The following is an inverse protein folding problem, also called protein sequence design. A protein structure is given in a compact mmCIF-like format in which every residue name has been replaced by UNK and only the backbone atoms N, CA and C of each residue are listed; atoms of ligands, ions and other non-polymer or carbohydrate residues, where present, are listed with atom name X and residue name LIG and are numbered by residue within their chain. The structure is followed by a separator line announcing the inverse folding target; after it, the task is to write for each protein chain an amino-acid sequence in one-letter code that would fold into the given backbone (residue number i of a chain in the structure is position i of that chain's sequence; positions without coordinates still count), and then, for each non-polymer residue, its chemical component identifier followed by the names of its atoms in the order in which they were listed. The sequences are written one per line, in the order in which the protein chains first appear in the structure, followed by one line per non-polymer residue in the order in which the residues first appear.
data_IF_988824292820
#
_entry.id   IF_988824292820
#
_cell.length_a   1.000
_cell.length_b   1.000
_cell.length_c   1.000
_cell.angle_alpha   90.00
_cell.angle_beta   90.00
_cell.angle_gamma   90.00
#
_symmetry.space_group_name_H-M   'P 1'
#
loop_
_entity.id
_entity.type
_entity.pdbx_description
1 polymer ?
#
# COMPACT_ATOMS: atom_id res chain seq x y z
N UNK A 1 6.23 9.52 -24.74
CA UNK A 1 6.41 10.85 -24.01
C UNK A 1 6.47 10.25 -22.13
N UNK A 2 8.06 9.61 -21.63
CA UNK A 2 8.47 9.60 -20.44
C UNK A 2 7.56 9.61 -19.81
N UNK A 3 6.70 8.85 -18.89
CA UNK A 3 5.97 8.66 -17.55
C UNK A 3 6.79 7.37 -17.08
N UNK A 4 7.60 6.73 -17.69
CA UNK A 4 8.32 5.34 -16.78
C UNK A 4 9.20 6.21 -16.19
N UNK A 5 9.67 7.28 -15.93
CA UNK A 5 11.56 7.44 -15.53
C UNK A 5 11.26 8.30 -14.16
N UNK A 6 10.53 7.83 -13.01
CA UNK A 6 10.60 7.72 -11.89
C UNK A 6 10.22 7.11 -10.70
N UNK A 7 10.35 6.05 -11.13
CA UNK A 7 10.68 4.72 -10.17
C UNK A 7 11.41 4.68 -9.36
N UNK A 8 11.41 5.62 -8.36
CA UNK A 8 12.89 6.16 -7.06
C UNK A 8 13.08 4.42 -6.94
N UNK A 9 14.32 4.55 -6.76
CA UNK A 9 14.99 2.96 -6.64
C UNK A 9 15.07 2.66 -5.45
N UNK A 10 14.15 1.43 -5.70
CA UNK A 10 13.74 0.24 -4.54
C UNK A 10 14.97 -0.26 -3.60
N UNK A 11 14.77 0.17 -2.18
CA UNK A 11 15.93 -0.43 -1.35
C UNK A 11 16.18 -1.68 -1.13
N UNK A 12 17.56 -2.32 -1.78
CA UNK A 12 17.78 -3.11 -2.14
C UNK A 12 18.58 -4.40 -0.68
N UNK A 13 17.84 -5.92 -0.71
CA UNK A 13 18.80 -6.41 0.36
C UNK A 13 19.26 -7.91 0.00
N UNK A 14 20.09 -7.98 0.97
CA UNK A 14 20.25 -10.06 0.47
C UNK A 14 19.48 -10.67 1.40
N UNK A 15 19.33 -11.60 0.56
CA UNK A 15 18.24 -12.96 0.65
C UNK A 15 19.30 -14.14 0.39
N UNK A 16 19.02 -14.83 1.39
CA UNK A 16 19.61 -16.40 1.42
C UNK A 16 18.52 -17.27 0.81
N UNK A 17 18.70 -17.96 -0.02
CA UNK A 17 18.15 -19.29 -0.55
C UNK A 17 18.53 -20.59 0.30
N UNK A 18 17.44 -21.23 0.50
CA UNK A 18 17.41 -23.13 0.41
C UNK A 18 18.73 -23.54 0.09
N UNK A 19 19.19 -23.05 -0.89
CA UNK A 19 20.18 -24.00 -1.48
C UNK A 19 21.62 -23.62 -1.06
N UNK A 20 21.81 -22.39 -0.30
CA UNK A 20 22.93 -21.93 0.22
C UNK A 20 23.73 -20.16 -0.48
N UNK A 21 22.82 -20.60 -1.86
CA UNK A 21 23.03 -19.24 -2.77
C UNK A 21 22.57 -18.13 -1.87
N UNK A 22 23.35 -16.76 -1.95
CA UNK A 22 22.87 -15.85 -1.48
C UNK A 22 22.40 -14.55 -2.76
N UNK A 23 21.44 -14.19 -3.04
CA UNK A 23 21.32 -13.04 -4.11
C UNK A 23 20.68 -11.30 -3.68
N UNK A 24 21.43 -10.60 -4.59
CA UNK A 24 20.40 -9.34 -3.86
C UNK A 24 19.08 -9.10 -4.82
N UNK A 25 18.02 -8.95 -3.72
CA UNK A 25 16.80 -8.15 -4.14
C UNK A 25 16.50 -7.19 -3.63
N UNK A 26 15.18 -6.61 -4.91
CA UNK A 26 14.95 -5.34 -4.77
C UNK A 26 13.68 -5.67 -3.52
N UNK A 27 13.35 -4.91 -2.49
CA UNK A 27 12.24 -5.01 -1.34
C UNK A 27 11.07 -4.19 -1.78
N UNK A 28 10.39 -5.16 -2.02
CA UNK A 28 8.52 -4.02 -2.53
C UNK A 28 8.21 -3.99 -1.06
N UNK A 29 8.13 -4.72 -0.31
CA UNK A 29 7.22 -4.10 1.32
C UNK A 29 8.09 -5.13 2.37
N UNK A 30 8.02 -4.44 3.37
CA UNK A 30 8.15 -5.00 5.22
C UNK A 30 6.80 -5.15 5.45
N UNK A 31 6.75 -6.46 6.62
CA UNK A 31 5.51 -6.15 7.23
C UNK A 31 5.55 -6.92 8.70
N UNK A 32 5.22 -6.64 10.02
CA UNK A 32 5.09 -7.22 11.11
C UNK A 32 4.53 -8.18 11.00
N UNK A 33 4.52 -9.75 10.94
CA UNK A 33 3.00 -10.43 11.38
C UNK A 33 2.65 -10.55 13.08
N UNK A 34 1.67 -11.52 13.53
CA UNK A 34 1.34 -11.41 14.93
C UNK A 34 1.98 -11.25 15.54
N UNK A 35 3.37 -12.19 15.39
CA UNK A 35 4.35 -12.58 16.67
C UNK A 35 5.00 -11.45 16.23
N UNK A 36 5.41 -10.34 15.49
CA UNK A 36 6.13 -8.86 15.68
C UNK A 36 6.97 -9.22 15.01
N UNK A 37 7.52 -10.50 14.24
CA UNK A 37 8.79 -11.06 13.52
C UNK A 37 8.65 -9.97 11.89
N UNK A 38 9.48 -9.51 11.19
CA UNK A 38 9.86 -9.16 10.30
C UNK A 38 9.62 -9.73 9.02
N UNK A 39 9.02 -9.64 7.77
CA UNK A 39 8.48 -10.04 6.64
C UNK A 39 9.02 -9.56 5.37
N UNK A 40 10.01 -9.40 4.48
CA UNK A 40 10.26 -8.49 3.83
C UNK A 40 9.65 -9.49 2.13
N UNK A 41 8.63 -8.50 1.64
CA UNK A 41 8.73 -9.41 0.18
C UNK A 41 9.51 -8.69 -0.59
N UNK A 42 9.76 -9.53 -1.09
CA UNK A 42 11.26 -9.05 -2.47
C UNK A 42 10.75 -9.86 -3.56
N UNK A 43 11.68 -8.50 -4.62
CA UNK A 43 11.23 -9.32 -6.13
C UNK A 43 13.00 -9.69 -6.82
N UNK A 44 13.01 -10.67 -7.10
CA UNK A 44 14.46 -10.95 -7.68
C UNK A 44 14.11 -11.05 -9.31
N UNK A 45 14.85 -10.48 -10.28
CA UNK A 45 14.62 -10.90 -11.64
C UNK A 45 15.93 -11.81 -12.52
N UNK A 46 15.69 -12.56 -12.65
CA UNK A 46 16.15 -13.63 -13.47
C UNK A 46 15.85 -14.10 -14.91
N UNK A 47 17.21 -14.24 -15.51
CA UNK A 47 17.32 -14.76 -16.63
C UNK A 47 16.68 -15.51 -16.94
N UNK A 48 15.43 -15.71 -18.06
CA UNK A 48 14.28 -16.30 -18.45
C UNK A 48 14.56 -16.69 -20.09
N UNK A 49 13.97 -18.07 -20.29
CA UNK A 49 13.43 -18.07 -21.79
C UNK A 49 11.92 -17.95 -22.52
N UNK A 50 11.69 -17.27 -23.04
CA UNK A 50 10.25 -17.34 -24.11
C UNK A 50 10.18 -17.92 -24.66
N UNK A 51 9.76 -19.05 -25.18
CA UNK A 51 9.30 -19.49 -26.53
C UNK A 51 7.79 -18.65 -27.72
N UNK A 52 8.51 -18.26 -28.36
CA UNK A 52 7.90 -18.03 -29.45
C UNK A 52 7.89 -18.59 -30.86
N UNK A 53 6.46 -18.14 -31.65
CA UNK A 53 6.73 -19.18 -32.97
C UNK A 53 8.08 -18.64 -34.07
N UNK A 54 8.59 -18.09 -33.88
CA UNK A 54 9.76 -17.43 -34.55
C UNK A 54 11.43 -17.65 -33.75
N UNK A 55 10.41 -18.55 -32.82
CA UNK A 55 12.44 -18.99 -32.14
C UNK A 55 12.16 -18.44 -30.39
N UNK A 56 12.96 -18.86 -29.71
CA UNK A 56 13.11 -18.61 -28.41
C UNK A 56 14.20 -17.38 -28.28
N UNK A 57 13.84 -16.37 -27.47
CA UNK A 57 13.84 -15.18 -26.69
C UNK A 57 14.41 -15.06 -25.73
N UNK A 58 15.31 -14.28 -25.12
CA UNK A 58 15.79 -13.88 -23.72
C UNK A 58 14.45 -12.94 -22.99
N UNK A 59 14.38 -13.19 -22.38
CA UNK A 59 13.51 -12.77 -21.19
C UNK A 59 13.93 -12.79 -19.85
N UNK A 60 13.33 -11.49 -19.01
CA UNK A 60 13.75 -11.28 -17.54
C UNK A 60 12.63 -11.96 -17.08
N UNK A 61 12.72 -12.97 -16.08
CA UNK A 61 11.04 -12.96 -15.26
C UNK A 61 11.30 -12.28 -13.76
N UNK A 62 10.54 -11.45 -13.74
CA UNK A 62 10.25 -11.08 -11.93
C UNK A 62 9.80 -11.93 -11.01
N UNK A 63 10.62 -12.45 -10.14
CA UNK A 63 9.86 -13.32 -9.52
C UNK A 63 9.97 -13.07 -7.74
N UNK A 64 8.45 -12.54 -7.25
CA UNK A 64 8.15 -12.58 -5.98
C UNK A 64 7.79 -13.39 -5.25
N UNK A 65 8.38 -13.18 -3.65
CA UNK A 65 8.78 -14.31 -2.67
C UNK A 65 8.82 -13.63 -1.10
N UNK A 66 8.17 -14.03 -0.28
CA UNK A 66 8.61 -13.39 1.32
C UNK A 66 10.06 -14.30 1.64
N UNK A 67 10.80 -13.14 2.38
CA UNK A 67 11.77 -13.96 3.28
C UNK A 67 11.38 -13.30 4.43
N UNK A 68 11.91 -14.17 5.63
CA UNK A 68 12.07 -14.04 7.28
C UNK A 68 13.27 -13.25 7.30
N UNK A 69 13.14 -12.40 8.25
CA UNK A 69 14.58 -11.64 9.32
C UNK A 69 14.55 -12.22 10.38
N UNK A 70 15.58 -12.63 11.05
CA UNK A 70 16.71 -12.74 9.66
C UNK A 70 17.22 -13.19 9.94
N UNK A 71 16.22 -14.62 9.34
CA UNK A 71 16.95 -16.00 9.20
C UNK A 71 17.13 -16.35 7.66
N UNK A 72 16.12 -15.33 6.73
CA UNK A 72 16.18 -15.51 5.14
C UNK A 72 16.53 -14.09 4.72
N UNK A 73 16.78 -12.82 5.58
CA UNK A 73 17.31 -11.69 4.66
C UNK A 73 17.84 -10.72 5.36
N UNK A 74 18.42 -10.23 4.88
CA UNK A 74 19.52 -8.93 5.92
C UNK A 74 19.28 -7.85 4.87
N UNK A 75 18.91 -7.04 4.96
CA UNK A 75 18.44 -5.56 4.60
C UNK A 75 20.15 -5.00 4.42
N UNK A 76 20.61 -4.35 3.35
CA UNK A 76 22.27 -3.98 2.66
C UNK A 76 21.62 -2.40 3.48
N UNK A 77 22.79 -2.00 4.37
CA UNK A 77 22.95 -0.81 4.79
C UNK A 77 22.93 0.40 4.17
N UNK A 78 22.55 1.49 4.14
CA UNK A 78 22.49 2.81 3.54
C UNK A 78 21.43 2.94 2.44
N UNK A 79 20.54 1.95 3.09
CA UNK A 79 19.16 1.55 1.65
C UNK A 79 17.96 2.38 2.68
N UNK A 80 17.03 3.38 1.82
CA UNK A 80 15.78 4.01 2.91
C UNK A 80 14.37 2.90 2.44
N UNK A 81 14.61 2.18 3.53
CA UNK A 81 13.55 1.55 3.66
C UNK A 81 12.12 2.12 4.31
N UNK A 82 12.17 3.71 4.85
CA UNK A 82 11.07 3.71 4.80
C UNK A 82 10.17 4.57 3.75
N UNK A 83 10.50 4.27 2.77
CA UNK A 83 9.47 4.41 1.66
C UNK A 83 8.53 3.25 1.21
N UNK A 84 8.96 2.14 2.23
CA UNK A 84 8.15 0.54 1.77
C UNK A 84 7.31 0.89 3.14
N UNK A 85 7.52 1.50 4.10
CA UNK A 85 6.69 1.48 5.29
C UNK A 85 5.43 2.76 4.64
N UNK A 86 4.05 1.96 4.88
CA UNK A 86 2.78 2.58 4.65
C UNK A 86 2.94 3.86 5.84
N UNK A 87 2.16 4.73 5.45
CA UNK A 87 1.64 6.05 6.83
C UNK A 87 1.44 4.82 7.66
N UNK A 88 1.59 5.97 8.90
CA UNK A 88 0.89 5.28 9.77
C UNK A 88 -0.21 4.98 10.03
N UNK A 89 -1.12 4.37 10.53
CA UNK A 89 -2.55 3.79 10.15
C UNK A 89 -3.14 5.34 10.59
N UNK A 90 -3.19 5.81 11.07
CA UNK A 90 -3.13 7.18 11.81
C UNK A 90 -3.33 8.54 10.78
N UNK A 91 -2.24 8.20 9.75
CA UNK A 91 -2.20 8.96 8.79
C UNK A 91 -2.26 8.48 7.56
N UNK A 92 -3.52 7.53 7.16
CA UNK A 92 -3.73 6.81 6.81
C UNK A 92 -5.19 7.55 5.82
N UNK A 93 -5.70 8.21 4.73
CA UNK A 93 -6.11 8.75 4.32
C UNK A 93 -7.22 7.57 3.41
N UNK A 94 -7.96 7.32 4.17
CA UNK A 94 -8.94 5.74 4.32
C UNK A 94 -10.33 6.48 3.63
N UNK A 95 -11.00 7.16 3.93
CA UNK A 95 -12.27 8.22 3.65
C UNK A 95 -12.05 9.24 2.64
N UNK A 96 -13.45 9.33 1.92
CA UNK A 96 -13.65 10.24 1.04
C UNK A 96 -14.79 11.38 1.53
N UNK A 97 -14.32 12.57 1.48
CA UNK A 97 -15.40 13.27 1.76
C UNK A 97 -15.78 14.45 0.48
N UNK A 98 -17.00 14.25 0.59
CA UNK A 98 -17.94 14.66 -0.69
C UNK A 98 -18.43 15.99 -0.07
N UNK A 99 -18.80 17.01 -0.83
CA UNK A 99 -19.81 17.90 -0.30
C UNK A 99 -20.54 18.02 -1.31
N UNK A 100 -21.91 17.79 -1.20
CA UNK A 100 -22.96 17.63 -2.02
C UNK A 100 -23.71 19.29 -2.07
N UNK A 101 -23.72 18.95 -3.92
CA UNK A 101 -24.13 20.48 -4.28
C UNK A 101 -26.21 19.98 -3.50
N UNK A 102 -26.27 21.44 -3.57
CA UNK A 102 -27.52 21.93 -2.27
C UNK A 102 -28.16 21.82 -1.30
N UNK A 103 -29.31 21.65 -0.66
CA UNK A 103 -29.78 21.73 0.59
C UNK A 103 -29.65 20.48 1.43
N UNK A 104 -28.34 19.68 1.24
CA UNK A 104 -28.22 18.56 1.62
C UNK A 104 -27.45 18.63 3.22
N UNK A 105 -26.42 17.54 3.58
CA UNK A 105 -25.23 17.84 4.44
C UNK A 105 -24.69 18.57 3.43
N UNK A 106 -23.76 19.68 4.85
CA UNK A 106 -22.58 20.04 4.24
C UNK A 106 -21.10 19.04 4.04
N UNK A 107 -21.19 17.91 4.37
CA UNK A 107 -20.70 17.16 4.18
C UNK A 107 -20.98 15.51 4.10
N UNK A 108 -20.43 14.23 3.51
CA UNK A 108 -20.88 13.07 3.94
C UNK A 108 -19.55 12.00 3.55
N UNK A 109 -19.63 11.44 4.47
CA UNK A 109 -18.27 10.62 4.87
C UNK A 109 -18.65 9.01 3.99
N UNK A 110 -17.54 9.35 2.76
CA UNK A 110 -17.36 7.33 2.27
C UNK A 110 -16.55 7.30 2.65
N UNK A 111 -16.10 5.13 2.09
CA UNK A 111 -15.28 4.73 2.25
C UNK A 111 -14.22 5.25 1.07
N UNK A 112 -12.92 5.05 1.08
CA UNK A 112 -12.18 5.57 0.05
C UNK A 112 -12.41 4.67 -1.42
N UNK A 113 -12.95 3.68 -1.48
CA UNK A 113 -13.30 3.06 -2.46
C UNK A 113 -14.87 3.14 -3.12
N UNK A 114 -15.81 3.56 -2.60
CA UNK A 114 -16.74 4.15 -2.65
C UNK A 114 -17.26 4.19 -3.74
N UNK A 115 -18.02 4.01 -4.87
CA UNK A 115 -18.50 3.93 -6.31
C UNK A 115 -19.23 5.10 -6.37
N UNK A 116 -20.26 5.53 -5.27
CA UNK A 116 -20.78 6.87 -5.34
C UNK A 116 -20.00 8.05 -5.07
N UNK A 117 -18.82 7.95 -4.38
CA UNK A 117 -18.30 9.02 -4.73
C UNK A 117 -17.40 8.98 -5.28
N UNK A 118 -16.76 8.58 -6.42
CA UNK A 118 -15.74 8.34 -7.11
C UNK A 118 -15.14 9.62 -7.48
N UNK A 119 -15.66 10.64 -7.83
CA UNK A 119 -15.55 12.00 -8.25
C UNK A 119 -15.39 12.78 -7.33
N UNK A 120 -15.56 12.73 -5.80
CA UNK A 120 -15.62 13.68 -4.80
C UNK A 120 -14.11 13.83 -4.50
N UNK A 121 -13.30 14.90 -4.57
CA UNK A 121 -11.65 15.14 -4.75
C UNK A 121 -10.96 15.26 -3.13
N UNK A 122 -11.41 14.96 -1.99
CA UNK A 122 -11.34 14.88 -0.58
C UNK A 122 -10.87 13.62 -0.31
N UNK A 123 -9.90 12.92 -0.40
CA UNK A 123 -9.66 12.42 0.77
C UNK A 123 -8.95 12.57 2.18
N UNK A 124 -9.28 12.25 3.38
CA UNK A 124 -9.19 11.90 5.29
C UNK A 124 -8.40 10.77 5.96
N UNK A 125 -8.22 11.18 6.80
CA UNK A 125 -7.88 10.36 7.95
C UNK A 125 -8.72 10.24 8.79
N UNK A 126 -8.29 9.07 9.56
CA UNK A 126 -9.49 8.73 11.01
C UNK A 126 -10.09 10.43 11.28
N UNK A 127 -8.77 10.81 12.26
CA UNK A 127 -8.94 12.43 12.23
C UNK A 127 -9.55 12.91 12.25
N UNK A 128 -9.38 13.58 10.63
CA UNK A 128 -10.17 14.35 10.80
C UNK A 128 -11.59 14.09 9.98
N UNK A 129 -11.86 12.85 9.82
CA UNK A 129 -13.54 12.32 9.68
C UNK A 129 -14.04 12.46 11.15
N UNK A 130 -13.38 12.30 12.10
CA UNK A 130 -14.16 12.49 13.54
C UNK A 130 -14.19 13.87 13.73
N UNK A 131 -12.41 14.44 13.47
CA UNK A 131 -13.36 16.42 13.93
C UNK A 131 -14.60 16.53 12.80
N UNK A 132 -14.66 16.57 12.03
CA UNK A 132 -15.67 17.08 10.95
C UNK A 132 -16.93 16.24 11.75
N UNK A 133 -17.41 14.80 11.89
CA UNK A 133 -18.15 14.38 12.59
C UNK A 133 -18.56 15.26 14.22
N UNK A 134 -17.71 15.62 14.95
CA UNK A 134 -17.90 16.19 16.07
C UNK A 134 -17.77 18.28 15.43
N UNK A 135 -17.98 18.00 14.36
CA UNK A 135 -17.92 19.38 13.95
C UNK A 135 -19.44 20.50 14.35
N UNK A 136 -19.47 21.36 14.05
CA UNK A 136 -20.83 22.23 14.02
C UNK A 136 -21.07 22.57 12.19
N UNK A 137 -20.80 21.91 11.49
CA UNK A 137 -21.37 21.40 10.08
C UNK A 137 -22.23 20.46 9.93
N UNK A 138 -23.30 19.84 9.51
CA UNK A 138 -24.06 19.08 9.37
C UNK A 138 -23.36 17.61 8.16
N UNK A 139 -22.44 16.70 8.99
CA UNK A 139 -21.77 15.87 8.53
C UNK A 139 -22.40 14.41 9.18
N UNK A 140 -22.66 13.64 7.83
CA UNK A 140 -23.17 12.37 7.63
C UNK A 140 -22.49 11.51 7.33
N UNK A 141 -22.65 10.21 7.81
CA UNK A 141 -21.92 8.71 6.87
C UNK A 141 -22.80 8.51 6.07
N UNK A 142 -22.29 7.89 4.42
CA UNK A 142 -23.18 7.39 3.52
C UNK A 142 -23.89 6.00 3.76
N UNK A 143 -24.72 6.32 3.53
CA UNK A 143 -25.69 5.45 3.92
C UNK A 143 -25.74 4.08 3.18
N UNK A 144 -24.80 4.34 1.79
CA UNK A 144 -24.66 3.17 0.81
C UNK A 144 -22.74 1.98 1.05
N UNK A 145 -22.01 2.82 1.92
CA UNK A 145 -21.04 2.26 2.02
C UNK A 145 -20.51 1.66 3.49
N UNK A 146 -21.78 2.66 4.31
CA UNK A 146 -21.53 2.17 5.68
C UNK A 146 -20.39 2.65 6.71
N UNK A 147 -19.00 3.68 6.20
CA UNK A 147 -18.59 3.77 7.19
C UNK A 147 -18.33 3.48 7.92
N UNK A 148 -19.76 3.97 9.04
CA UNK A 148 -19.55 4.10 10.53
C UNK A 148 -19.21 2.27 11.08
N UNK A 149 -19.69 1.27 10.56
CA UNK A 149 -19.18 0.29 10.69
C UNK A 149 -17.89 -0.34 10.78
N UNK A 150 -16.91 0.37 10.17
CA UNK A 150 -15.48 -0.11 10.22
C UNK A 150 -15.16 1.13 11.12
N UNK A 151 -15.28 2.42 11.27
CA UNK A 151 -14.86 3.59 12.13
C UNK A 151 -15.19 3.33 13.83
N UNK A 152 -16.41 2.33 14.17
CA UNK A 152 -16.62 1.99 15.68
C UNK A 152 -15.66 0.60 15.68
N UNK A 153 -15.39 0.30 14.63
CA UNK A 153 -14.01 -0.60 15.12
C UNK A 153 -12.63 -0.62 15.69
N UNK A 154 -12.36 0.78 15.56
CA UNK A 154 -11.00 0.97 15.64
C UNK A 154 -11.30 2.12 17.09
N UNK A 155 -12.04 2.67 17.56
CA UNK A 155 -12.15 2.87 19.05
C UNK A 155 -12.91 2.04 20.40
N UNK A 156 -12.54 0.83 20.01
CA UNK A 156 -12.79 0.06 21.32
C UNK A 156 -11.28 -0.82 21.48
#
# INVERSE_FOLDING_TARGET
MDEEMEQGRRPMALVFLPDGQTVEAAVLRRRRDRAGRWWYDCLLEVPDRIDLPHGPRPHVQAIEFSALYPDYVAPLSGEDYSLLDPPPPAERKRWRIERPAGSGPDYVVHRADCASAAHAPALATDREVFQLLAGPDETVTCAICRPEAVLRGYGS
#
